data_IF_845606006615
#
_entry.id   IF_845606006615
#
_cell.length_a   1.000
_cell.length_b   1.000
_cell.length_c   1.000
_cell.angle_alpha   90.00
_cell.angle_beta   90.00
_cell.angle_gamma   90.00
#
_symmetry.space_group_name_H-M   'P 1'
#
loop_
_entity.id
_entity.type
_entity.pdbx_description
1 polymer ?
#
# COMPACT_ATOMS: atom_id res chain seq x y z
N UNK A 1 17.48 -6.05 11.35
CA UNK A 1 17.85 -4.70 11.80
C UNK A 1 18.59 -4.25 10.37
N UNK A 2 18.41 -2.29 9.90
CA UNK A 2 18.74 -1.78 9.36
C UNK A 2 19.83 -0.91 9.94
N UNK A 3 21.15 -1.24 9.71
CA UNK A 3 21.85 -0.83 10.05
C UNK A 3 23.06 -0.04 8.47
N UNK A 4 22.91 1.49 9.07
CA UNK A 4 24.12 2.42 8.24
C UNK A 4 25.22 2.96 8.74
N UNK A 5 26.29 2.59 7.96
CA UNK A 5 27.66 3.36 8.52
C UNK A 5 27.63 4.53 7.47
N UNK A 6 27.87 5.48 8.12
CA UNK A 6 28.33 7.11 7.81
C UNK A 6 29.47 7.33 8.21
N UNK A 7 30.48 7.59 7.11
CA UNK A 7 32.19 7.42 7.28
C UNK A 7 32.10 9.32 7.08
N UNK A 8 32.50 10.22 7.62
CA UNK A 8 33.44 11.49 7.38
C UNK A 8 33.54 11.61 8.44
N UNK A 9 35.23 12.59 7.79
CA UNK A 9 36.31 12.63 9.26
C UNK A 9 37.02 13.72 8.18
N UNK A 10 36.66 15.18 8.46
CA UNK A 10 37.64 16.48 8.18
C UNK A 10 38.20 16.53 8.81
N UNK A 11 39.25 17.27 8.97
CA UNK A 11 40.05 18.24 9.74
C UNK A 11 41.32 18.57 9.12
N UNK A 12 40.30 20.88 9.47
CA UNK A 12 41.16 21.48 9.10
C UNK A 12 42.12 21.35 10.46
N UNK A 13 43.51 22.19 9.74
CA UNK A 13 44.50 22.59 10.67
C UNK A 13 45.35 23.00 9.37
N UNK A 14 45.35 24.50 9.72
CA UNK A 14 46.42 25.53 9.17
C UNK A 14 46.13 25.58 7.08
N UNK A 15 47.12 26.43 7.05
CA UNK A 15 47.18 26.88 5.72
C UNK A 15 47.18 25.94 4.16
N UNK A 16 47.51 24.74 4.42
CA UNK A 16 47.12 23.27 4.01
C UNK A 16 45.80 22.57 4.37
N UNK A 17 45.37 22.36 3.12
CA UNK A 17 43.74 20.99 3.11
C UNK A 17 45.14 19.96 3.17
N UNK A 18 44.71 19.01 4.35
CA UNK A 18 44.93 17.49 4.79
C UNK A 18 43.84 16.59 3.96
N UNK A 19 43.98 15.98 3.45
CA UNK A 19 43.14 14.71 2.84
C UNK A 19 43.94 13.43 2.85
N UNK A 20 42.96 12.94 3.04
CA UNK A 20 43.40 10.88 3.17
C UNK A 20 43.60 10.46 1.21
N UNK A 21 45.13 10.01 1.27
CA UNK A 21 44.95 9.63 -0.59
C UNK A 21 44.57 8.45 -0.50
N UNK A 22 43.13 8.49 -1.24
CA UNK A 22 41.92 7.64 -1.28
C UNK A 22 42.19 7.40 -3.04
N UNK A 23 41.56 6.42 -3.45
CA UNK A 23 41.00 6.19 -4.90
C UNK A 23 40.07 7.02 -4.72
N UNK A 24 40.25 7.34 -5.78
CA UNK A 24 38.74 7.82 -6.78
C UNK A 24 38.12 7.12 -8.10
N UNK A 25 37.06 7.01 -7.08
CA UNK A 25 36.16 5.82 -7.54
C UNK A 25 35.12 6.68 -8.97
N UNK A 26 34.74 6.15 -9.67
CA UNK A 26 33.73 6.17 -11.11
C UNK A 26 32.19 6.86 -10.76
N UNK A 27 31.77 6.30 -9.96
CA UNK A 27 30.55 6.59 -8.70
C UNK A 27 30.37 6.19 -7.36
N UNK A 28 29.80 6.90 -6.65
CA UNK A 28 29.69 6.24 -5.29
C UNK A 28 28.89 4.87 -5.39
N UNK A 29 28.00 4.39 -6.46
CA UNK A 29 27.44 3.26 -6.44
C UNK A 29 28.58 2.29 -6.35
N UNK A 30 29.36 2.64 -6.89
CA UNK A 30 31.18 1.67 -7.23
C UNK A 30 31.93 1.17 -5.85
N UNK A 31 31.88 2.65 -5.25
CA UNK A 31 32.10 3.25 -4.16
C UNK A 31 31.70 2.10 -2.98
N UNK A 32 30.20 2.22 -2.47
CA UNK A 32 29.25 1.75 -1.84
C UNK A 32 29.53 0.08 -2.31
N UNK A 33 29.33 -0.27 -3.30
CA UNK A 33 29.75 -2.17 -3.61
C UNK A 33 31.08 -2.76 -3.21
N UNK A 34 31.95 -1.86 -3.54
CA UNK A 34 33.77 -2.08 -2.64
C UNK A 34 33.52 -1.99 -1.57
N UNK A 35 32.83 -1.03 -0.57
CA UNK A 35 32.50 -1.01 0.66
C UNK A 35 31.88 -2.36 1.26
N UNK A 36 31.01 -2.54 0.85
CA UNK A 36 29.81 -3.25 1.57
C UNK A 36 30.92 -4.86 0.81
N UNK A 37 31.52 -4.77 0.06
CA UNK A 37 32.28 -6.48 -0.56
C UNK A 37 33.43 -6.21 0.39
N UNK A 38 33.87 -5.46 0.76
CA UNK A 38 35.45 -5.40 2.42
C UNK A 38 34.65 -5.92 3.81
N UNK A 39 33.54 -4.93 4.20
CA UNK A 39 32.91 -5.07 5.54
C UNK A 39 32.19 -6.58 5.62
N UNK A 40 31.47 -6.46 4.27
CA UNK A 40 31.39 -8.61 3.80
C UNK A 40 32.45 -9.79 3.82
N UNK A 41 33.27 -9.23 3.32
CA UNK A 41 34.51 -10.54 3.44
C UNK A 41 35.05 -10.17 5.27
N UNK A 42 34.72 -8.73 5.73
CA UNK A 42 35.22 -8.95 7.09
C UNK A 42 34.07 -9.83 8.52
N UNK A 43 32.94 -9.59 8.04
CA UNK A 43 31.88 -10.15 8.90
C UNK A 43 31.81 -11.42 8.32
N UNK A 44 32.37 -12.08 7.24
CA UNK A 44 32.39 -13.03 7.08
C UNK A 44 33.38 -14.32 7.56
N UNK A 45 34.73 -13.10 7.90
CA UNK A 45 36.10 -14.25 8.38
C UNK A 45 36.26 -13.53 10.23
N UNK A 46 35.72 -12.51 10.48
CA UNK A 46 36.14 -11.99 11.88
C UNK A 46 34.52 -11.60 12.50
N UNK A 47 33.69 -11.90 11.89
CA UNK A 47 32.54 -11.01 12.63
C UNK A 47 31.91 -12.06 13.87
N UNK A 48 32.01 -11.86 14.95
CA UNK A 48 31.69 -12.62 15.94
C UNK A 48 30.00 -13.14 15.72
N UNK A 49 29.44 -14.20 15.35
CA UNK A 49 28.22 -14.87 15.47
C UNK A 49 27.72 -14.67 14.08
N UNK A 50 28.41 -13.59 13.60
CA UNK A 50 27.71 -13.63 11.97
C UNK A 50 27.91 -14.85 11.11
N UNK A 51 27.28 -15.19 10.28
CA UNK A 51 27.07 -16.30 9.71
C UNK A 51 25.91 -16.44 8.19
N UNK A 52 26.37 -16.99 7.68
CA UNK A 52 25.63 -17.15 6.27
C UNK A 52 25.54 -16.19 5.30
N UNK A 53 26.78 -15.35 5.37
CA UNK A 53 27.07 -13.67 4.47
C UNK A 53 26.82 -13.96 3.31
N UNK A 54 26.04 -13.20 2.53
CA UNK A 54 25.39 -13.48 1.07
C UNK A 54 26.11 -11.45 1.19
N UNK A 55 26.70 -11.61 -0.09
CA UNK A 55 27.45 -9.96 -0.88
C UNK A 55 26.22 -9.94 -1.78
N UNK A 56 24.83 -9.17 -1.56
CA UNK A 56 24.17 -8.88 -2.41
C UNK A 56 24.37 -7.72 -3.21
N UNK A 57 25.33 -7.79 -3.93
CA UNK A 57 26.06 -6.14 -4.24
C UNK A 57 25.61 -5.04 -5.65
N UNK A 58 24.76 -6.68 -6.53
CA UNK A 58 24.59 -6.15 -8.10
C UNK A 58 22.72 -5.32 -7.94
N UNK A 59 22.37 -5.56 -6.97
CA UNK A 59 21.10 -5.42 -6.47
C UNK A 59 20.11 -3.29 -6.55
N UNK A 60 19.46 -3.26 -6.97
CA UNK A 60 19.15 -1.86 -6.99
C UNK A 60 20.07 -0.90 -5.82
N UNK A 61 19.55 -1.14 -4.87
CA UNK A 61 20.12 -1.16 -2.76
C UNK A 61 20.99 -2.31 -2.92
N UNK A 62 22.68 -1.97 -3.13
CA UNK A 62 23.46 -2.98 -2.87
C UNK A 62 23.61 -3.18 -1.04
N UNK A 63 23.51 -4.97 -0.82
CA UNK A 63 23.86 -5.11 0.33
C UNK A 63 24.46 -5.96 0.95
N UNK A 64 24.44 -6.01 2.21
CA UNK A 64 25.43 -7.69 2.83
C UNK A 64 23.89 -8.02 3.74
N UNK A 65 23.27 -9.50 3.53
CA UNK A 65 22.74 -10.45 4.54
C UNK A 65 23.71 -11.41 4.86
N UNK A 66 23.05 -11.22 6.14
CA UNK A 66 23.96 -12.74 7.04
C UNK A 66 22.91 -12.10 8.37
N UNK A 67 23.09 -14.16 9.08
CA UNK A 67 22.68 -14.22 10.44
C UNK A 67 23.34 -13.81 11.91
N UNK A 68 22.53 -13.12 12.55
CA UNK A 68 23.44 -12.99 13.69
C UNK A 68 23.31 -13.48 14.90
N UNK A 69 23.91 -15.30 15.13
CA UNK A 69 23.30 -16.17 15.91
C UNK A 69 23.41 -15.39 17.69
N UNK A 70 24.34 -14.77 18.08
CA UNK A 70 23.83 -14.34 19.52
C UNK A 70 22.48 -13.42 19.72
N UNK A 71 22.18 -12.60 18.60
CA UNK A 71 20.66 -12.37 18.81
C UNK A 71 19.50 -12.86 17.95
N UNK A 72 19.79 -14.19 17.47
CA UNK A 72 18.98 -14.69 16.52
C UNK A 72 18.16 -14.04 15.36
N UNK A 73 18.98 -12.58 15.05
CA UNK A 73 18.12 -11.50 13.91
C UNK A 73 18.70 -12.36 12.71
N UNK A 74 18.13 -12.33 11.61
CA UNK A 74 18.18 -11.84 10.55
C UNK A 74 18.40 -10.36 9.89
N UNK A 75 19.78 -9.97 9.25
CA UNK A 75 20.56 -8.83 9.07
C UNK A 75 20.69 -8.94 7.94
N UNK A 76 20.20 -6.88 7.14
CA UNK A 76 20.62 -6.37 5.77
C UNK A 76 21.31 -5.40 6.03
N UNK A 77 22.60 -5.42 5.79
CA UNK A 77 23.67 -4.13 5.67
C UNK A 77 23.35 -3.34 4.66
N UNK A 78 23.24 -2.15 4.62
CA UNK A 78 23.35 -0.92 3.39
C UNK A 78 24.43 -0.09 3.88
N UNK A 79 25.17 0.92 2.78
CA UNK A 79 25.31 1.93 3.10
C UNK A 79 24.76 3.03 2.52
N UNK A 80 24.54 4.17 3.11
CA UNK A 80 24.13 5.61 2.25
C UNK A 80 22.41 5.97 1.95
N UNK A 81 21.80 4.79 2.49
CA UNK A 81 19.94 4.73 1.96
C UNK A 81 19.28 6.19 2.49
N UNK A 82 19.95 6.82 2.66
CA UNK A 82 19.26 7.84 3.79
C UNK A 82 17.19 8.25 3.11
N UNK A 83 16.91 7.96 1.79
CA UNK A 83 15.65 7.97 1.51
C UNK A 83 14.99 6.62 2.81
N UNK A 84 15.92 5.83 2.35
CA UNK A 84 14.95 4.51 3.58
C UNK A 84 14.46 5.14 4.93
N UNK A 85 16.15 5.63 5.47
CA UNK A 85 15.95 6.11 6.99
C UNK A 85 14.61 7.90 6.84
N UNK A 86 14.64 8.21 6.05
CA UNK A 86 13.78 9.48 5.79
C UNK A 86 12.57 8.45 5.84
N UNK A 87 12.60 7.74 5.09
CA UNK A 87 11.34 7.12 4.83
C UNK A 87 10.25 6.79 6.21
N UNK A 88 11.78 5.75 6.74
CA UNK A 88 11.21 5.21 8.33
C UNK A 88 10.92 6.97 9.14
N UNK A 89 11.10 7.23 9.26
CA UNK A 89 11.01 8.76 9.83
C UNK A 89 9.68 8.92 9.74
N UNK A 90 9.61 9.08 8.70
CA UNK A 90 8.05 9.62 7.82
C UNK A 90 6.88 8.58 8.69
N UNK A 91 7.38 6.91 8.08
CA UNK A 91 6.49 5.82 9.17
C UNK A 91 6.13 5.78 10.18
N UNK A 92 7.21 6.75 11.08
CA UNK A 92 7.73 6.39 12.63
C UNK A 92 6.86 8.30 12.92
N UNK A 93 6.06 9.30 12.40
CA UNK A 93 5.82 10.09 12.59
C UNK A 93 4.38 9.61 12.34
N UNK A 94 3.94 8.72 11.35
CA UNK A 94 2.24 8.68 11.00
C UNK A 94 1.78 7.19 12.21
N UNK A 95 2.62 6.31 12.74
CA UNK A 95 2.59 5.41 13.96
C UNK A 95 2.43 6.11 15.19
N UNK A 96 2.73 7.51 15.27
CA UNK A 96 2.83 8.32 16.68
C UNK A 96 1.37 9.10 16.97
N UNK A 97 0.98 9.57 15.15
CA UNK A 97 0.21 10.62 15.59
C UNK A 97 -1.31 9.85 15.56
N UNK A 98 -1.68 9.14 15.38
CA UNK A 98 -2.86 7.91 16.14
C UNK A 98 -2.53 6.52 15.95
N UNK A 99 -3.19 6.06 17.04
CA UNK A 99 -2.89 4.32 17.27
C UNK A 99 -3.56 3.43 16.84
N UNK A 100 -4.54 4.06 15.64
CA UNK A 100 -4.86 3.10 14.89
C UNK A 100 -4.50 2.66 13.89
N UNK A 101 -3.92 3.89 13.25
CA UNK A 101 -2.17 3.60 12.43
C UNK A 101 -1.52 2.13 12.56
N UNK A 102 -1.14 2.04 13.76
CA UNK A 102 0.11 1.25 14.00
C UNK A 102 -1.36 -0.34 14.10
N UNK A 103 -2.11 -0.19 14.51
CA UNK A 103 -3.18 -1.24 14.78
C UNK A 103 -3.88 -2.17 13.46
N UNK A 104 -4.27 -0.97 12.72
CA UNK A 104 -4.51 -1.08 10.86
C UNK A 104 -3.59 -1.77 10.44
N UNK A 105 -2.16 -1.31 10.08
CA UNK A 105 -0.75 -1.63 9.88
C UNK A 105 -0.62 -3.30 10.38
N UNK A 106 -0.94 -3.24 11.69
CA UNK A 106 -0.42 -5.06 11.84
C UNK A 106 -1.39 -5.80 11.27
N UNK A 107 -2.95 -5.14 11.57
CA UNK A 107 -4.10 -6.73 11.00
C UNK A 107 -3.62 -6.51 9.44
N UNK A 108 -3.56 -5.54 8.84
CA UNK A 108 -3.30 -6.36 7.38
C UNK A 108 -2.33 -7.05 6.76
N UNK A 109 -1.49 -6.75 7.59
CA UNK A 109 -0.08 -7.31 7.73
C UNK A 109 -0.11 -8.63 7.87
N UNK A 110 -0.87 -8.81 9.04
CA UNK A 110 -1.04 -10.55 9.34
C UNK A 110 -2.31 -10.78 8.33
N UNK A 111 -2.93 -10.52 8.09
CA UNK A 111 -3.97 -10.94 6.84
C UNK A 111 -2.99 -11.75 5.69
N UNK A 112 -2.69 -10.16 5.59
CA UNK A 112 -1.94 -10.55 3.94
C UNK A 112 -0.70 -11.68 3.86
N UNK A 113 0.06 -11.71 5.16
CA UNK A 113 0.65 -13.14 5.62
C UNK A 113 -0.05 -14.51 5.54
N UNK A 114 -1.14 -14.68 6.15
CA UNK A 114 -1.69 -15.27 6.39
C UNK A 114 -2.58 -16.16 4.85
N UNK A 115 -2.94 -15.14 3.54
CA UNK A 115 -3.22 -15.00 3.26
C UNK A 115 -2.27 -15.18 1.93
N UNK A 116 -0.99 -15.40 1.99
CA UNK A 116 0.40 -15.33 1.10
C UNK A 116 0.35 -14.43 0.33
N UNK A 117 -0.47 -13.02 0.53
CA UNK A 117 -0.10 -11.88 -0.53
C UNK A 117 1.48 -11.33 -0.35
N UNK A 118 2.07 -11.82 0.57
CA UNK A 118 3.39 -11.43 1.11
C UNK A 118 4.30 -12.49 1.62
N UNK A 119 5.97 -12.15 0.73
CA UNK A 119 7.11 -13.26 0.75
C UNK A 119 7.88 -12.55 1.83
N UNK A 120 8.76 -13.30 2.76
CA UNK A 120 10.03 -12.69 3.14
C UNK A 120 11.39 -13.57 1.72
N UNK A 121 11.11 -13.72 0.77
CA UNK A 121 11.79 -13.93 -0.20
C UNK A 121 11.26 -12.87 -1.21
N UNK A 122 11.93 -11.97 -1.95
CA UNK A 122 11.99 -11.38 -3.34
C UNK A 122 11.30 -11.72 -4.00
N UNK A 123 10.16 -10.78 -4.93
CA UNK A 123 9.28 -12.56 -6.08
C UNK A 123 8.21 -10.60 -6.41
N UNK A 124 7.36 -11.65 -7.02
CA UNK A 124 5.93 -10.79 -7.72
C UNK A 124 5.03 -10.47 -6.29
N UNK A 125 5.50 -10.53 -5.15
CA UNK A 125 4.55 -10.39 -3.82
C UNK A 125 4.54 -9.25 -3.76
N UNK A 126 3.42 -8.58 -3.00
CA UNK A 126 3.14 -6.98 -2.52
C UNK A 126 3.89 -7.07 -1.44
N UNK A 127 4.73 -6.03 -1.10
CA UNK A 127 5.74 -5.82 -0.09
C UNK A 127 4.73 -5.59 1.20
N UNK A 128 5.70 -5.21 2.66
CA UNK A 128 5.15 -5.09 3.65
C UNK A 128 4.84 -3.07 3.12
N UNK A 129 6.19 -2.78 2.89
CA UNK A 129 5.93 -1.30 2.64
C UNK A 129 5.21 -0.76 1.84
N UNK A 130 4.59 -1.39 0.74
CA UNK A 130 3.54 -1.12 -0.10
C UNK A 130 2.36 -1.45 0.41
N UNK A 131 1.89 -2.41 1.70
CA UNK A 131 0.72 -2.46 2.21
C UNK A 131 0.79 -1.37 3.32
N UNK A 132 1.77 -1.28 4.14
CA UNK A 132 1.53 0.12 5.01
C UNK A 132 1.32 1.26 3.97
N UNK A 133 1.97 1.56 2.73
CA UNK A 133 1.93 2.92 2.32
C UNK A 133 0.22 3.16 1.48
N UNK A 134 -0.52 1.57 1.55
CA UNK A 134 -2.10 1.79 1.45
C UNK A 134 -2.66 2.13 2.16
N UNK A 135 -2.08 1.20 3.32
CA UNK A 135 -3.14 1.84 4.54
C UNK A 135 -2.88 3.30 5.36
N UNK A 136 -1.72 3.98 4.70
CA UNK A 136 -1.74 5.28 5.25
C UNK A 136 -2.45 6.34 4.25
N UNK A 137 -2.46 5.80 2.71
CA UNK A 137 -3.55 6.56 2.11
C UNK A 137 -4.87 6.44 2.24
N UNK A 138 -5.13 5.14 2.66
CA UNK A 138 -6.88 4.64 3.09
C UNK A 138 -6.95 5.57 3.78
N UNK A 139 -6.20 5.71 5.39
CA UNK A 139 -6.16 6.87 6.08
C UNK A 139 -6.58 8.52 6.19
N UNK A 140 -5.46 8.91 4.84
CA UNK A 140 -5.39 9.93 4.49
C UNK A 140 -6.56 10.28 3.79
N UNK A 141 -7.63 9.49 3.57
CA UNK A 141 -9.22 9.29 2.87
C UNK A 141 -10.41 9.17 3.39
N UNK A 142 -9.97 9.07 4.76
CA UNK A 142 -11.13 9.28 6.10
C UNK A 142 -11.52 10.90 5.98
N UNK A 143 -13.01 10.90 6.43
CA UNK A 143 -13.91 12.29 6.21
C UNK A 143 -14.27 12.33 8.17
N UNK A 144 -13.88 12.85 8.78
CA UNK A 144 -12.42 13.97 8.52
C UNK A 144 -11.23 12.85 8.07
N UNK A 145 -10.10 13.53 7.64
CA UNK A 145 -8.56 12.56 7.57
C UNK A 145 -7.98 12.11 9.28
N UNK A 146 -7.62 10.69 8.89
CA UNK A 146 -7.29 10.40 10.29
C UNK A 146 -5.48 10.87 9.97
N UNK A 147 -5.26 10.89 8.83
CA UNK A 147 -3.42 11.33 9.18
C UNK A 147 -3.65 11.82 7.93
N UNK A 148 -2.38 13.75 8.09
CA UNK A 148 -2.05 14.20 7.00
C UNK A 148 -1.47 13.76 5.85
N UNK A 149 -1.81 14.18 5.03
CA UNK A 149 -0.84 14.40 3.80
C UNK A 149 0.50 14.22 3.86
N UNK A 150 1.54 13.67 3.08
CA UNK A 150 3.51 14.20 3.26
C UNK A 150 3.29 16.07 2.60
N UNK A 151 2.39 16.27 1.94
CA UNK A 151 2.38 17.74 1.45
C UNK A 151 1.74 18.80 2.43
N UNK A 152 0.95 18.31 3.33
CA UNK A 152 0.77 19.24 4.50
C UNK A 152 1.85 19.19 5.59
N UNK A 153 2.34 17.74 6.10
CA UNK A 153 3.40 18.08 6.90
C UNK A 153 4.80 18.65 6.15
N UNK A 154 5.03 18.76 4.56
CA UNK A 154 5.72 19.81 4.25
C UNK A 154 5.12 21.36 4.33
N UNK A 155 4.14 21.43 4.37
CA UNK A 155 3.86 22.83 4.63
C UNK A 155 4.05 23.59 6.42
N UNK A 156 4.10 22.22 7.27
CA UNK A 156 4.00 22.50 8.31
C UNK A 156 5.97 22.58 8.93
N UNK A 157 7.00 22.29 7.94
CA UNK A 157 8.17 22.09 8.70
C UNK A 157 8.77 23.96 8.04
N UNK A 158 9.55 23.82 9.14
CA UNK A 158 10.51 24.84 9.30
C UNK A 158 11.84 24.76 8.59
N UNK A 159 12.88 25.66 8.48
CA UNK A 159 14.41 25.71 8.24
C UNK A 159 15.16 24.41 8.65
N UNK A 160 14.89 24.64 10.45
CA UNK A 160 15.51 22.64 10.55
C UNK A 160 15.02 21.18 10.03
N UNK A 161 13.85 21.42 9.64
CA UNK A 161 13.18 20.06 9.04
C UNK A 161 13.95 20.47 7.45
N UNK A 162 14.67 21.39 7.53
CA UNK A 162 15.04 21.17 5.61
C UNK A 162 15.67 19.83 5.14
N UNK A 163 15.62 19.32 4.21
CA UNK A 163 16.14 17.81 3.91
C UNK A 163 15.93 17.83 2.61
N UNK A 164 17.39 17.92 1.20
CA UNK A 164 17.43 17.54 0.28
C UNK A 164 18.02 16.16 0.39
N UNK A 165 17.76 15.32 -0.15
CA UNK A 165 18.82 13.95 -0.83
C UNK A 165 18.84 13.87 -2.28
N UNK A 166 19.89 13.54 -2.83
CA UNK A 166 19.73 13.35 -4.16
C UNK A 166 19.02 13.96 -4.98
N UNK A 167 18.79 15.17 -4.52
CA UNK A 167 18.56 16.45 -5.79
C UNK A 167 16.65 16.20 -5.23
N UNK A 168 16.33 15.11 -4.26
CA UNK A 168 14.54 14.53 -4.16
C UNK A 168 14.03 15.83 -2.63
N UNK A 169 13.19 16.27 -2.77
CA UNK A 169 12.97 17.29 -1.71
C UNK A 169 12.08 16.13 -0.56
N UNK A 170 13.01 15.93 1.06
CA UNK A 170 13.07 15.38 1.45
C UNK A 170 11.96 15.81 2.98
N UNK A 171 11.93 17.10 2.98
CA UNK A 171 11.40 17.98 3.87
C UNK A 171 10.34 17.61 4.62
N UNK A 172 10.00 17.45 5.86
CA UNK A 172 8.57 17.23 6.12
C UNK A 172 8.91 17.79 7.86
N UNK A 173 7.83 17.79 8.74
CA UNK A 173 8.05 18.90 10.18
C UNK A 173 8.01 17.88 10.90
N UNK A 174 9.51 17.68 12.15
CA UNK A 174 9.69 16.26 12.39
C UNK A 174 9.26 16.47 14.21
N UNK A 175 8.80 17.97 14.11
CA UNK A 175 8.47 18.26 15.70
C UNK A 175 6.48 18.00 15.49
N UNK A 176 5.94 16.97 16.24
CA UNK A 176 4.68 16.23 16.72
C UNK A 176 4.03 17.62 17.07
N UNK A 177 4.15 17.90 18.35
CA UNK A 177 3.76 19.45 17.91
C UNK A 177 2.48 20.04 17.65
N UNK A 178 3.13 20.46 16.46
CA UNK A 178 2.68 21.04 15.08
C UNK A 178 2.08 20.67 14.63
N UNK A 179 1.67 19.60 14.63
CA UNK A 179 0.89 18.27 13.77
C UNK A 179 -0.52 18.19 14.80
N UNK A 180 -1.62 19.00 13.92
CA UNK A 180 -2.94 18.93 15.03
C UNK A 180 -3.49 17.30 14.71
N UNK A 181 -4.10 17.26 15.63
CA UNK A 181 -4.82 15.67 16.09
C UNK A 181 -5.92 15.37 15.19
N UNK A 182 -6.61 14.50 14.73
CA UNK A 182 -7.48 14.17 14.05
C UNK A 182 -8.62 14.00 14.78
N UNK A 183 -9.64 14.68 14.33
CA UNK A 183 -10.98 14.75 14.57
C UNK A 183 -11.63 13.87 14.48
N UNK A 184 -11.38 12.43 14.08
CA UNK A 184 -12.05 11.01 13.11
C UNK A 184 -12.08 10.46 14.53
N UNK A 185 -13.46 10.28 14.81
CA UNK A 185 -13.95 9.02 15.61
C UNK A 185 -14.31 7.45 15.30
N UNK A 186 -13.66 7.30 14.24
CA UNK A 186 -13.92 6.11 13.24
C UNK A 186 -13.46 4.85 14.01
N UNK A 187 -14.00 3.63 14.35
CA UNK A 187 -13.75 3.01 15.10
C UNK A 187 -12.25 1.84 14.23
N UNK A 188 -12.25 0.91 15.07
CA UNK A 188 -10.97 -0.04 14.46
C UNK A 188 -11.51 -1.05 13.66
N UNK A 189 -13.03 -1.15 13.63
CA UNK A 189 -13.70 -2.64 13.30
C UNK A 189 -14.04 -2.02 11.57
N UNK A 190 -14.69 -0.78 11.88
CA UNK A 190 -14.63 0.10 11.15
C UNK A 190 -14.05 0.36 10.08
N UNK A 191 -12.87 0.90 10.65
CA UNK A 191 -11.68 1.49 9.21
C UNK A 191 -10.94 -0.08 8.66
N UNK A 192 -11.26 -0.93 9.72
CA UNK A 192 -10.79 -2.26 8.83
C UNK A 192 -11.37 -3.16 8.04
N UNK A 193 -12.80 -2.52 7.95
CA UNK A 193 -13.82 -3.25 7.01
C UNK A 193 -13.80 -2.38 5.64
N UNK A 194 -13.86 -1.11 5.92
CA UNK A 194 -14.35 -0.01 5.00
C UNK A 194 -12.44 -0.17 4.28
N UNK A 195 -11.87 -0.28 4.95
CA UNK A 195 -10.18 -0.90 4.27
C UNK A 195 -10.30 -1.45 3.13
N UNK A 196 -10.76 -2.82 3.11
CA UNK A 196 -11.08 -3.86 2.25
C UNK A 196 -12.56 -3.99 0.98
N UNK A 197 -12.95 -3.15 2.02
CA UNK A 197 -14.17 -2.53 0.72
C UNK A 197 -13.44 -1.47 -0.44
N UNK A 198 -12.86 -0.73 0.34
CA UNK A 198 -12.51 0.30 -0.52
C UNK A 198 -11.20 -0.16 -1.83
N UNK A 199 -9.89 -1.09 -1.26
CA UNK A 199 -9.12 -1.70 -1.98
C UNK A 199 -9.44 -2.64 -3.10
N UNK A 200 -10.70 -3.54 -2.34
CA UNK A 200 -11.80 -4.37 -3.00
C UNK A 200 -12.45 -3.78 -4.59
N UNK A 201 -12.73 -2.88 -4.25
CA UNK A 201 -13.40 -1.51 -5.39
C UNK A 201 -12.59 -0.78 -6.50
N UNK A 202 -11.38 -0.35 -5.40
CA UNK A 202 -10.49 0.30 -5.94
C UNK A 202 -9.43 0.13 -7.78
N UNK A 203 -9.90 1.32 -8.40
CA UNK A 203 -9.72 1.21 -9.94
C UNK A 203 -7.97 1.16 -9.75
N UNK A 204 -7.39 0.15 -9.54
CA UNK A 204 -6.07 -0.37 -9.92
C UNK A 204 -5.50 -0.10 -11.53
N UNK A 205 -6.67 -0.57 -12.74
CA UNK A 205 -6.31 -0.29 -13.63
C UNK A 205 -5.62 0.96 -14.19
N UNK A 206 -6.46 2.22 -13.59
CA UNK A 206 -6.51 3.69 -14.25
C UNK A 206 -5.69 4.73 -12.97
N UNK A 207 -5.77 4.16 -11.45
CA UNK A 207 -5.46 4.61 -10.40
C UNK A 207 -4.32 4.36 -9.71
N UNK A 208 -3.41 5.38 -9.21
CA UNK A 208 -2.17 4.87 -8.73
C UNK A 208 -2.39 6.24 -7.34
N UNK A 209 -1.50 5.19 -6.19
CA UNK A 209 -1.48 5.37 -4.58
C UNK A 209 -0.88 6.70 -4.57
N UNK A 210 -1.24 7.40 -3.92
CA UNK A 210 -0.38 8.98 -3.60
C UNK A 210 -0.29 9.40 -2.55
N UNK A 211 0.30 9.43 -1.58
CA UNK A 211 0.30 9.72 -0.25
C UNK A 211 0.56 11.24 -0.04
N UNK A 212 1.50 12.25 -0.62
CA UNK A 212 1.79 13.17 -0.70
C UNK A 212 0.22 14.29 -1.15
N UNK A 213 -0.46 13.78 -1.67
CA UNK A 213 -1.83 14.43 -1.98
C UNK A 213 -3.03 14.00 -1.11
N UNK A 214 -2.86 12.86 -0.97
CA UNK A 214 -3.88 11.50 -0.66
C UNK A 214 -5.01 12.10 -1.30
N UNK A 215 -4.69 11.67 -2.55
CA UNK A 215 -5.85 11.70 -3.34
C UNK A 215 -5.47 10.42 -4.51
N UNK A 216 -6.48 9.93 -5.26
CA UNK A 216 -5.94 8.81 -6.45
C UNK A 216 -5.64 9.82 -7.51
N UNK A 217 -4.94 8.92 -8.74
CA UNK A 217 -4.22 10.17 -9.87
C UNK A 217 -3.92 8.67 -10.74
N UNK A 218 -3.87 9.57 -12.49
CA UNK A 218 -3.71 8.59 -13.51
C UNK A 218 -2.42 8.06 -12.99
N UNK A 219 -2.61 6.46 -13.88
CA UNK A 219 -1.32 6.15 -12.96
C UNK A 219 -0.64 6.60 -14.47
N UNK A 220 1.02 6.55 -14.28
CA UNK A 220 1.87 6.96 -15.11
C UNK A 220 2.51 5.86 -16.07
N UNK A 221 2.06 4.88 -15.80
CA UNK A 221 2.41 3.52 -16.41
C UNK A 221 1.60 2.57 -16.19
N UNK A 222 1.38 1.59 -17.20
CA UNK A 222 0.95 0.07 -16.55
C UNK A 222 1.05 -1.28 -16.12
N UNK A 223 1.58 -0.99 -15.11
CA UNK A 223 2.28 -1.43 -14.32
C UNK A 223 0.39 -2.24 -13.22
N UNK A 224 0.47 -2.82 -12.62
CA UNK A 224 -0.50 -3.67 -12.22
C UNK A 224 -1.00 -2.65 -11.19
N UNK A 225 0.01 -2.74 -9.96
CA UNK A 225 -0.14 -1.74 -9.04
C UNK A 225 1.00 -0.78 -8.96
N UNK A 226 0.02 0.64 -9.00
CA UNK A 226 1.12 2.15 -9.09
C UNK A 226 1.04 2.22 -7.29
N UNK A 227 2.41 2.69 -6.47
CA UNK A 227 1.86 3.49 -5.35
C UNK A 227 3.65 4.07 -5.64
N UNK A 228 3.46 5.59 -5.62
CA UNK A 228 4.22 6.17 -5.94
C UNK A 228 5.21 6.48 -4.95
N UNK A 229 6.53 6.27 -4.64
CA UNK A 229 7.65 6.70 -3.48
C UNK A 229 6.96 8.14 -3.37
N UNK A 230 7.11 8.18 -2.14
CA UNK A 230 6.92 9.91 -1.15
C UNK A 230 7.64 10.73 -1.51
N UNK A 231 9.01 10.32 -1.72
CA UNK A 231 10.85 11.12 -1.63
C UNK A 231 11.09 11.08 -3.41
N UNK A 232 11.32 9.84 -3.87
CA UNK A 232 11.30 9.77 -5.59
C UNK A 232 10.29 9.49 -6.34
N UNK A 233 9.59 11.28 -6.74
CA UNK A 233 8.42 10.88 -7.32
C UNK A 233 8.51 10.22 -8.84
N UNK A 234 9.33 10.07 -9.70
CA UNK A 234 9.22 8.53 -10.71
C UNK A 234 9.39 7.81 -10.49
N UNK A 235 9.61 7.05 -9.02
CA UNK A 235 9.55 5.53 -8.77
C UNK A 235 8.44 5.43 -8.04
N UNK A 236 7.88 3.75 -8.87
CA UNK A 236 6.74 2.68 -8.01
C UNK A 236 7.20 1.91 -6.91
N UNK A 237 7.10 2.22 -5.94
CA UNK A 237 7.46 0.98 -4.85
C UNK A 237 6.99 -0.40 -5.30
N UNK A 238 5.71 -0.70 -6.31
CA UNK A 238 5.32 -1.90 -5.97
C UNK A 238 5.49 -2.53 -7.29
N UNK A 239 6.60 -1.86 -8.35
CA UNK A 239 6.86 -2.08 -9.70
C UNK A 239 7.37 -3.70 -9.94
N UNK A 240 7.41 -4.41 -8.81
CA UNK A 240 7.53 -5.83 -9.09
C UNK A 240 6.05 -6.63 -8.69
N UNK A 241 5.57 -6.00 -8.40
CA UNK A 241 4.08 -6.70 -8.09
C UNK A 241 3.25 -7.18 -9.59
N UNK A 242 3.36 -8.59 -9.61
CA UNK A 242 2.80 -9.11 -10.56
C UNK A 242 0.88 -8.82 -10.82
N UNK A 243 0.33 -9.32 -11.81
CA UNK A 243 -1.16 -9.12 -12.50
C UNK A 243 -1.83 -10.07 -11.55
N UNK A 244 -1.22 -11.04 -11.13
CA UNK A 244 -1.73 -12.70 -10.39
C UNK A 244 -1.87 -12.01 -8.87
N UNK A 245 -1.11 -11.48 -8.30
CA UNK A 245 -0.53 -11.00 -7.44
C UNK A 245 -1.98 -9.93 -6.46
N UNK A 246 -1.91 -8.83 -7.73
CA UNK A 246 -2.81 -7.91 -7.31
C UNK A 246 -4.34 -8.36 -7.60
N UNK A 247 -4.57 -9.34 -8.86
CA UNK A 247 -5.81 -10.17 -8.02
C UNK A 247 -6.28 -10.73 -7.52
N UNK A 248 -5.33 -11.89 -6.91
CA UNK A 248 -5.70 -12.29 -5.58
C UNK A 248 -5.38 -11.11 -4.33
N UNK A 249 -5.11 -10.51 -4.21
CA UNK A 249 -5.16 -9.33 -3.21
C UNK A 249 -6.50 -8.31 -3.31
N UNK A 250 -7.25 -8.57 -4.49
CA UNK A 250 -8.35 -7.98 -4.71
C UNK A 250 -8.93 -8.69 -4.19
N UNK A 251 -9.62 -10.24 -4.72
CA UNK A 251 -10.33 -11.02 -4.47
C UNK A 251 -10.88 -11.12 -3.26
N UNK A 252 -9.59 -11.70 -2.19
CA UNK A 252 -9.56 -11.82 -0.81
C UNK A 252 -9.93 -10.62 -0.19
N UNK A 253 -9.64 -9.21 -0.59
CA UNK A 253 -9.74 -8.32 0.09
C UNK A 253 -12.23 -8.43 0.04
N UNK A 254 -12.02 -8.10 -1.27
CA UNK A 254 -13.90 -8.23 -1.87
C UNK A 254 -14.25 -9.68 -0.37
N UNK A 255 -13.79 -10.57 -0.33
CA UNK A 255 -13.70 -11.30 0.56
C UNK A 255 -14.21 -11.11 2.09
N UNK A 256 -13.27 -10.19 2.45
CA UNK A 256 -12.86 -10.25 3.99
C UNK A 256 -13.65 -8.95 4.63
N UNK A 257 -13.87 -7.84 2.99
CA UNK A 257 -15.15 -7.16 3.43
C UNK A 257 -16.65 -7.69 3.68
N UNK A 258 -16.58 -8.68 2.65
CA UNK A 258 -17.93 -9.58 2.22
C UNK A 258 -18.02 -10.44 4.08
N UNK A 259 -17.10 -11.06 4.77
CA UNK A 259 -17.16 -11.82 6.09
C UNK A 259 -17.60 -10.87 7.15
N UNK A 260 -16.87 -9.28 6.99
CA UNK A 260 -16.99 -8.77 7.88
C UNK A 260 -18.40 -7.77 7.88
N UNK A 261 -19.02 -7.89 6.95
CA UNK A 261 -20.10 -7.16 6.55
C UNK A 261 -21.60 -8.02 7.36
N UNK A 262 -21.33 -9.44 7.13
CA UNK A 262 -22.70 -10.72 7.54
C UNK A 262 -22.25 -10.97 8.90
N UNK A 263 -21.46 -11.00 9.51
CA UNK A 263 -21.26 -11.49 10.97
C UNK A 263 -21.29 -9.94 11.84
N UNK A 264 -21.74 -8.71 11.75
CA UNK A 264 -22.61 -7.83 12.42
C UNK A 264 -24.29 -8.55 12.38
N UNK A 265 -25.01 -8.72 11.56
CA UNK A 265 -26.13 -9.19 11.71
C UNK A 265 -26.42 -10.33 12.81
N UNK A 266 -25.55 -11.25 12.43
CA UNK A 266 -25.61 -12.53 13.58
C UNK A 266 -25.22 -12.14 15.03
N UNK A 267 -24.80 -11.18 15.63
CA UNK A 267 -24.43 -11.00 16.65
C UNK A 267 -24.84 -11.36 17.92
N UNK A 268 -26.52 -11.98 17.44
CA UNK A 268 -27.32 -12.34 18.20
C UNK A 268 -27.24 -13.61 18.56
N UNK A 269 -26.22 -14.35 18.20
CA UNK A 269 -26.19 -16.01 18.48
C UNK A 269 -24.67 -16.48 18.68
N UNK A 270 -24.60 -16.29 19.63
CA UNK A 270 -23.14 -16.59 20.38
C UNK A 270 -23.08 -18.07 21.15
N UNK A 271 -23.52 -18.85 20.02
CA UNK A 271 -23.73 -20.73 20.16
C UNK A 271 -23.16 -21.49 19.07
N UNK A 272 -22.02 -21.02 18.79
CA UNK A 272 -21.24 -21.87 17.60
C UNK A 272 -20.03 -21.31 17.60
N UNK A 273 -18.86 -22.20 18.04
CA UNK A 273 -17.55 -22.44 17.79
C UNK A 273 -16.40 -21.61 17.21
N UNK A 274 -17.46 -20.68 16.35
CA UNK A 274 -16.65 -20.21 15.38
C UNK A 274 -15.76 -18.78 15.03
N UNK A 275 -14.87 -18.86 14.56
CA UNK A 275 -14.04 -17.93 14.76
C UNK A 275 -14.67 -16.20 13.86
N UNK A 276 -14.76 -15.00 14.98
CA UNK A 276 -15.35 -14.23 14.49
C UNK A 276 -14.61 -12.81 14.47
N UNK A 277 -15.05 -11.59 13.42
CA UNK A 277 -14.27 -10.26 13.44
C UNK A 277 -13.02 -10.91 12.84
N UNK A 278 -11.86 -10.08 13.27
CA UNK A 278 -10.54 -10.19 12.88
C UNK A 278 -10.04 -11.72 12.87
N UNK A 279 -10.09 -12.37 13.82
CA UNK A 279 -10.08 -14.16 13.43
C UNK A 279 -10.61 -14.58 12.30
N UNK A 280 -11.79 -14.51 11.88
CA UNK A 280 -12.12 -15.03 10.96
C UNK A 280 -11.51 -14.88 9.32
N UNK A 281 -11.13 -13.59 9.64
CA UNK A 281 -10.11 -13.32 8.61
C UNK A 281 -8.83 -13.86 7.99
N UNK A 282 -8.35 -13.96 9.46
CA UNK A 282 -6.95 -14.42 9.62
C UNK A 282 -7.35 -16.10 9.34
N UNK A 283 -7.80 -16.62 9.17
CA UNK A 283 -7.71 -17.78 8.95
C UNK A 283 -7.65 -17.85 7.08
N UNK A 284 -6.74 -19.10 6.87
CA UNK A 284 -6.78 -19.71 5.19
C UNK A 284 -8.30 -20.11 4.86
N UNK A 285 -8.53 -19.45 3.91
CA UNK A 285 -9.35 -19.64 3.19
C UNK A 285 -9.38 -21.31 2.69
N UNK A 286 -10.15 -21.89 3.34
CA UNK A 286 -10.38 -23.47 3.27
C UNK A 286 -11.12 -23.58 1.79
N UNK A 287 -10.46 -23.75 0.76
CA UNK A 287 -11.24 -24.21 -0.66
C UNK A 287 -12.42 -25.21 -0.51
N UNK A 288 -13.31 -24.74 0.38
CA UNK A 288 -14.44 -25.62 0.15
C UNK A 288 -14.72 -25.78 -1.46
N UNK A 289 -14.54 -27.03 -1.50
CA UNK A 289 -15.53 -27.67 -2.93
C UNK A 289 -16.55 -27.65 -2.71
N UNK A 290 -17.78 -26.42 -2.94
CA UNK A 290 -18.66 -26.02 -3.65
C UNK A 290 -18.77 -25.03 -4.35
N UNK A 291 -18.56 -25.68 -5.36
CA UNK A 291 -18.52 -25.07 -7.00
C UNK A 291 -19.11 -23.54 -6.62
N UNK A 292 -18.54 -22.65 -6.96
CA UNK A 292 -18.68 -20.85 -7.25
C UNK A 292 -19.22 -21.36 -8.71
N UNK A 293 -19.98 -21.58 -8.48
CA UNK A 293 -21.35 -21.17 -9.84
C UNK A 293 -20.95 -19.61 -10.31
N UNK A 294 -20.83 -18.99 -11.09
CA UNK A 294 -20.98 -17.78 -11.28
C UNK A 294 -22.37 -17.18 -10.71
N UNK A 295 -22.47 -16.61 -10.09
CA UNK A 295 -23.72 -16.12 -9.90
C UNK A 295 -23.54 -14.40 -10.15
N UNK A 296 -22.91 -14.12 -11.58
CA UNK A 296 -22.77 -12.98 -11.48
C UNK A 296 -24.20 -12.36 -11.51
N UNK A 297 -23.92 -11.20 -10.33
CA UNK A 297 -24.61 -10.09 -10.54
C UNK A 297 -25.79 -9.87 -11.20
N UNK A 298 -26.92 -10.52 -11.67
CA UNK A 298 -27.95 -9.86 -12.66
C UNK A 298 -28.83 -9.80 -11.45
N UNK A 299 -29.04 -8.81 -11.04
CA UNK A 299 -29.90 -8.40 -10.32
C UNK A 299 -29.81 -6.65 -10.68
N UNK A 300 -30.36 -6.03 -11.59
CA UNK A 300 -30.62 -4.77 -11.66
C UNK A 300 -31.54 -3.97 -13.06
N UNK A 301 -30.96 -5.04 -14.28
CA UNK A 301 -31.21 -4.87 -15.82
C UNK A 301 -32.65 -5.65 -16.15
N UNK A 302 -32.66 -6.61 -15.66
CA UNK A 302 -33.47 -7.68 -15.96
C UNK A 302 -35.07 -7.34 -15.39
N UNK A 303 -34.95 -6.87 -14.39
CA UNK A 303 -36.66 -6.45 -13.91
C UNK A 303 -37.32 -4.99 -14.89
N UNK A 304 -36.16 -4.19 -14.83
CA UNK A 304 -36.11 -2.68 -15.40
C UNK A 304 -37.24 -3.09 -16.92
N UNK A 305 -36.21 -3.82 -17.67
CA UNK A 305 -36.33 -4.78 -18.96
C UNK A 305 -37.89 -5.46 -19.24
N UNK A 306 -38.33 -6.35 -17.60
CA UNK A 306 -39.66 -7.05 -17.45
C UNK A 306 -40.90 -5.57 -17.77
N UNK A 307 -40.33 -4.77 -16.46
CA UNK A 307 -41.40 -4.06 -15.99
C UNK A 307 -41.50 -3.06 -17.41
N UNK A 308 -40.68 -2.53 -18.06
CA UNK A 308 -41.00 -1.70 -19.46
C UNK A 308 -41.75 -2.58 -20.41
N UNK A 309 -41.45 -3.94 -20.99
CA UNK A 309 -42.50 -4.81 -21.49
C UNK A 309 -43.65 -4.99 -21.39
N UNK A 310 -44.09 -5.39 -19.72
CA UNK A 310 -44.82 -5.35 -19.24
C UNK A 310 -46.02 -3.84 -19.30
N UNK A 311 -45.63 -3.09 -19.23
CA UNK A 311 -46.06 -1.68 -19.73
C UNK A 311 -46.61 -1.16 -20.88
N UNK A 312 -45.69 -1.48 -21.92
CA UNK A 312 -45.96 -1.79 -23.68
C UNK A 312 -46.90 -2.79 -23.94
N UNK A 313 -46.60 -4.36 -23.07
CA UNK A 313 -47.95 -4.92 -23.23
C UNK A 313 -49.27 -4.32 -22.93
N UNK A 314 -49.41 -4.16 -21.82
CA UNK A 314 -50.43 -3.70 -20.99
C UNK A 314 -51.52 -2.01 -21.72
N UNK A 315 -50.40 -1.26 -22.40
CA UNK A 315 -50.80 0.04 -23.65
C UNK A 315 -51.06 -1.07 -24.77
N UNK A 316 -50.84 -2.32 -25.30
CA UNK A 316 -51.45 -2.56 -26.39
C UNK A 316 -52.63 -3.23 -26.36
N UNK A 317 -53.14 -3.36 -24.99
CA UNK A 317 -54.74 -4.20 -25.05
C UNK A 317 -55.52 -2.91 -25.00
N UNK A 318 -54.84 -1.27 -24.53
CA UNK A 318 -55.93 -0.46 -24.14
C UNK A 318 -56.55 0.40 -25.36
N UNK A 319 -55.92 0.03 -26.48
CA UNK A 319 -55.62 0.98 -27.86
C UNK A 319 -56.56 0.06 -28.98
N UNK A 320 -57.08 -0.93 -28.48
CA UNK A 320 -57.77 -2.32 -29.50
C UNK A 320 -59.46 -2.19 -29.37
N UNK A 321 -59.73 -1.17 -28.29
CA UNK A 321 -61.36 -1.19 -28.37
C UNK A 321 -62.15 0.37 -28.74
N UNK A 322 -61.59 1.23 -29.18
CA UNK A 322 -62.17 2.23 -29.82
C UNK A 322 -61.44 2.68 -31.24
N UNK A 323 -62.04 2.99 -32.21
CA UNK A 323 -62.32 3.61 -33.17
C UNK A 323 -62.90 2.56 -34.56
N UNK A 324 -63.41 1.90 -34.47
CA UNK A 324 -64.37 1.53 -35.79
C UNK A 324 -65.56 2.83 -36.49
N UNK A 325 -65.19 4.17 -36.91
CA UNK A 325 -65.96 4.96 -37.72
C UNK A 325 -64.42 5.60 -39.16
N UNK A 326 -65.93 5.49 -40.03
CA UNK A 326 -65.41 5.74 -41.56
C UNK A 326 -64.38 7.38 -41.87
N UNK A 327 -63.55 7.69 -42.60
CA UNK A 327 -63.50 8.76 -43.25
C UNK A 327 -62.86 8.38 -44.66
N UNK A 328 -64.03 8.70 -45.36
CA UNK A 328 -63.76 9.05 -46.54
C UNK A 328 -62.24 10.39 -46.90
N UNK A 329 -61.92 9.91 -47.82
CA UNK A 329 -60.44 10.87 -48.78
C UNK A 329 -61.38 12.18 -49.40
N UNK A 330 -60.92 13.31 -49.67
CA UNK A 330 -61.11 13.98 -50.22
C UNK A 330 -59.67 15.20 -50.31
N UNK A 331 -59.17 14.86 -51.61
CA UNK A 331 -57.90 16.08 -51.45
C UNK A 331 -57.92 17.37 -51.93
N UNK A 332 -57.20 18.14 -51.98
CA UNK A 332 -57.21 19.72 -53.36
C UNK A 332 -57.41 20.83 -52.45
N UNK A 333 -56.89 22.02 -51.65
CA UNK A 333 -55.70 22.47 -52.16
C UNK A 333 -55.07 22.99 -51.60
#
# INVERSE_FOLDING_TARGET
LFMDLNVFIFQTSGNFLTEFQVKNVPSERIATQKILSVIGECLDHFGPGCVGVQKILNARCPLVRFSHQASGFQCDLTTNNRIALTSSELLYIYGTLDSRVRALVFGIRCWARAHSLTSSIPGAWITNFSLTMMVIFFLQRRSPPILPTLDSLKTLADAEDKCTIEGNNCTFVRDLSRIKPSGNTETLELLLKEFFEYFGNFAFNKNSINIRQGREQNKPDSSPLYIQNPFETSLNISKNVSQSQLQKFVDLAQESAWVLQQKDTDRLSVSNNQPWGLAAILLPTVPNRRSFTKKKRKRSANESVRNLLESLKSNRTANFTETNEKRTVSTQT
#
